data_IF_477137000954
#
_entry.id   IF_477137000954
#
_cell.length_a   1.000
_cell.length_b   1.000
_cell.length_c   1.000
_cell.angle_alpha   90.00
_cell.angle_beta   90.00
_cell.angle_gamma   90.00
#
_symmetry.space_group_name_H-M   'P 1'
#
loop_
_entity.id
_entity.type
_entity.pdbx_description
1 polymer ?
#
# COMPACT_ATOMS: atom_id res chain seq x y z
N UNK A 1 50.26 -7.79 -34.06
CA UNK A 1 49.50 -7.70 -33.29
C UNK A 1 48.36 -6.85 -33.62
N UNK A 2 47.02 -7.43 -34.00
CA UNK A 2 45.95 -7.57 -33.24
C UNK A 2 45.42 -7.33 -31.80
N UNK A 3 44.49 -6.95 -31.80
CA UNK A 3 43.08 -6.42 -30.50
C UNK A 3 42.80 -4.98 -30.90
N UNK A 4 41.40 -4.27 -31.03
CA UNK A 4 40.26 -5.78 -30.81
C UNK A 4 39.01 -4.56 -31.52
N UNK A 5 37.89 -5.11 -32.18
CA UNK A 5 36.79 -4.65 -32.34
C UNK A 5 36.42 -4.70 -31.13
N UNK A 6 35.77 -3.68 -30.89
CA UNK A 6 34.24 -3.68 -29.30
C UNK A 6 33.32 -3.84 -30.02
N UNK A 7 32.17 -4.47 -29.60
CA UNK A 7 31.18 -4.36 -30.03
C UNK A 7 30.34 -3.52 -29.57
N UNK A 8 29.40 -2.69 -30.16
CA UNK A 8 28.18 -2.43 -29.50
C UNK A 8 26.93 -2.58 -28.94
N UNK A 9 26.76 -3.21 -27.72
CA UNK A 9 25.61 -3.66 -27.10
C UNK A 9 24.62 -2.49 -27.04
N UNK A 10 24.15 -3.32 -28.00
CA UNK A 10 22.67 -2.39 -28.22
C UNK A 10 21.95 -2.93 -27.10
N UNK A 11 20.80 -1.11 -27.20
CA UNK A 11 19.25 -1.89 -26.22
C UNK A 11 19.03 -2.75 -26.06
N UNK A 12 18.58 -3.21 -24.86
CA UNK A 12 17.36 -3.52 -24.37
C UNK A 12 15.84 -2.60 -23.85
N UNK A 13 14.79 -2.35 -24.39
CA UNK A 13 14.43 -1.88 -24.43
C UNK A 13 13.06 -2.08 -23.76
N UNK A 14 12.35 -2.05 -22.72
CA UNK A 14 11.01 -2.50 -21.95
C UNK A 14 10.87 -3.56 -21.51
N UNK A 15 10.92 -3.57 -20.51
CA UNK A 15 9.95 -4.62 -19.41
C UNK A 15 8.67 -5.03 -19.61
N UNK A 16 8.10 -5.31 -20.61
CA UNK A 16 6.66 -5.54 -20.56
C UNK A 16 6.14 -6.52 -19.70
N UNK A 17 6.29 -6.14 -18.54
CA UNK A 17 5.58 -7.12 -17.70
C UNK A 17 4.13 -7.41 -17.71
N UNK A 18 3.57 -8.59 -18.21
CA UNK A 18 2.31 -9.23 -18.46
C UNK A 18 1.77 -9.10 -16.77
N UNK A 19 0.92 -8.37 -16.06
CA UNK A 19 0.60 -8.03 -14.79
C UNK A 19 0.33 -9.01 -13.90
N UNK A 20 1.15 -9.42 -12.86
CA UNK A 20 1.31 -10.43 -11.94
C UNK A 20 -0.31 -11.44 -12.23
N UNK A 21 -0.60 -12.03 -12.49
CA UNK A 21 -1.96 -12.76 -12.34
C UNK A 21 -2.14 -12.67 -10.57
N UNK A 22 -3.43 -11.68 -10.36
CA UNK A 22 -3.60 -11.31 -9.09
C UNK A 22 -3.75 -12.50 -8.14
N UNK A 23 -3.85 -12.77 -6.76
CA UNK A 23 -4.16 -13.49 -6.38
C UNK A 23 -5.19 -14.28 -5.58
N UNK A 24 -5.90 -15.43 -5.95
CA UNK A 24 -6.82 -15.83 -6.24
C UNK A 24 -8.28 -15.41 -4.84
N UNK A 25 -7.31 -15.12 -3.72
CA UNK A 25 -8.34 -14.38 -2.73
C UNK A 25 -8.20 -13.15 -2.77
N UNK A 26 -7.68 -12.24 -3.00
CA UNK A 26 -7.55 -10.63 -3.76
C UNK A 26 -8.56 -10.46 -4.52
N UNK A 27 -8.26 -11.31 -6.01
CA UNK A 27 -9.42 -11.01 -6.92
C UNK A 27 -10.18 -11.50 -6.03
N UNK A 28 -11.13 -12.37 -5.61
CA UNK A 28 -12.27 -12.71 -4.96
C UNK A 28 -13.00 -11.84 -3.77
N UNK A 29 -12.35 -11.06 -3.06
CA UNK A 29 -12.73 -9.69 -2.28
C UNK A 29 -12.69 -8.73 -2.77
N UNK A 30 -11.64 -8.69 -4.11
CA UNK A 30 -11.88 -7.57 -4.73
C UNK A 30 -13.21 -7.46 -5.86
N UNK A 31 -13.40 -8.00 -6.32
CA UNK A 31 -14.66 -8.47 -7.55
C UNK A 31 -15.68 -8.77 -6.55
N UNK A 32 -15.71 -9.32 -5.26
CA UNK A 32 -17.03 -8.92 -4.00
C UNK A 32 -17.26 -7.60 -3.46
N UNK A 33 -16.36 -6.71 -3.42
CA UNK A 33 -16.37 -5.29 -2.75
C UNK A 33 -16.96 -4.45 -3.92
N UNK A 34 -15.96 -4.39 -5.40
CA UNK A 34 -16.27 -3.91 -6.31
C UNK A 34 -17.92 -4.11 -6.96
N UNK A 35 -18.07 -5.52 -6.94
CA UNK A 35 -19.55 -5.62 -7.39
C UNK A 35 -21.02 -5.37 -6.42
N UNK A 36 -20.51 -4.89 -5.61
CA UNK A 36 -21.33 -5.08 -4.58
C UNK A 36 -21.76 -3.46 -4.19
N UNK A 37 -20.88 -2.50 -4.15
CA UNK A 37 -20.82 -1.23 -4.19
C UNK A 37 -21.58 -0.52 -5.34
N UNK A 38 -20.70 -1.09 -6.61
CA UNK A 38 -21.85 -1.01 -7.82
C UNK A 38 -23.25 -0.68 -8.01
N UNK A 39 -23.57 -1.89 -7.46
CA UNK A 39 -25.08 -2.00 -6.95
C UNK A 39 -25.97 -1.04 -6.39
N UNK A 40 -24.59 -0.76 -5.10
CA UNK A 40 -25.27 0.25 -4.00
C UNK A 40 -25.18 1.75 -4.65
N UNK A 41 -24.14 2.21 -4.92
CA UNK A 41 -23.80 3.17 -5.26
C UNK A 41 -23.38 3.46 -6.46
N UNK A 42 -23.71 3.24 -7.85
CA UNK A 42 -23.15 3.00 -8.83
C UNK A 42 -22.62 4.40 -9.10
N UNK A 43 -21.43 3.98 -9.84
CA UNK A 43 -20.56 5.52 -10.47
C UNK A 43 -19.38 6.29 -9.15
N UNK A 44 -20.16 5.30 -7.97
CA UNK A 44 -19.33 5.85 -6.69
C UNK A 44 -18.03 5.88 -6.42
N UNK A 45 -17.15 5.07 -7.23
CA UNK A 45 -15.45 4.70 -7.42
C UNK A 45 -15.26 4.39 -9.10
N UNK A 46 -15.01 5.51 -9.13
CA UNK A 46 -14.20 5.73 -10.80
C UNK A 46 -12.90 5.00 -11.09
N UNK A 47 -11.71 5.31 -10.19
CA UNK A 47 -10.53 4.61 -10.12
C UNK A 47 -10.36 3.78 -9.04
N UNK A 48 -10.04 2.56 -8.99
CA UNK A 48 -9.24 1.17 -7.65
C UNK A 48 -8.35 0.90 -7.84
N UNK A 49 -7.34 0.94 -7.38
CA UNK A 49 -5.67 0.81 -7.00
C UNK A 49 -5.23 -0.64 -6.17
N UNK A 50 -5.01 -1.41 -6.00
CA UNK A 50 -4.10 -2.19 -5.43
C UNK A 50 -2.43 -1.50 -4.95
N UNK A 51 -2.73 -1.30 -3.41
CA UNK A 51 -1.13 -0.44 -2.94
C UNK A 51 -0.82 -1.64 -2.11
N UNK A 52 0.55 -1.86 -1.30
CA UNK A 52 1.21 -2.32 -0.58
C UNK A 52 1.58 -3.66 -1.34
N UNK A 53 1.52 -4.98 -0.79
CA UNK A 53 1.97 -6.01 -0.51
C UNK A 53 1.68 -6.82 -1.92
N UNK A 54 0.22 -6.59 -2.56
CA UNK A 54 -0.05 -6.57 -3.57
C UNK A 54 0.65 -6.21 -4.61
N UNK A 55 0.79 -4.64 -4.44
CA UNK A 55 1.79 -4.01 -5.70
C UNK A 55 2.91 -4.28 -6.20
N UNK A 56 3.48 -4.77 -4.66
CA UNK A 56 5.13 -5.43 -4.61
C UNK A 56 5.06 -6.68 -4.77
N UNK A 57 4.24 -7.53 -4.85
CA UNK A 57 4.39 -8.89 -5.30
C UNK A 57 4.16 -9.98 -4.25
N UNK A 58 4.53 -9.35 -2.80
CA UNK A 58 4.85 -9.93 -1.90
C UNK A 58 3.44 -10.63 -0.73
N UNK A 59 1.94 -10.42 -1.50
CA UNK A 59 1.37 -10.77 -0.79
C UNK A 59 1.30 -12.13 -0.25
N UNK A 60 1.16 -12.23 1.23
CA UNK A 60 0.58 -13.61 1.66
C UNK A 60 -0.61 -13.78 2.13
N UNK A 61 -1.73 -14.41 2.03
CA UNK A 61 -3.25 -14.68 2.72
C UNK A 61 -3.73 -14.60 3.99
N UNK A 62 -2.54 -15.18 4.82
CA UNK A 62 -2.78 -15.35 6.22
C UNK A 62 -1.34 -14.05 7.00
N UNK A 63 -1.14 -13.15 6.26
CA UNK A 63 0.14 -12.38 7.25
C UNK A 63 -0.06 -10.63 6.51
N UNK A 64 -0.59 -10.79 4.97
CA UNK A 64 -0.86 -9.40 4.60
C UNK A 64 -2.62 -9.30 4.32
N UNK A 65 -2.85 -7.82 4.67
CA UNK A 65 -3.92 -7.23 4.55
C UNK A 65 -3.70 -6.60 2.89
N UNK A 66 -4.98 -6.63 2.43
CA UNK A 66 -5.34 -5.84 0.89
C UNK A 66 -5.51 -4.44 1.08
N UNK A 67 -4.45 -3.82 0.94
CA UNK A 67 -3.99 -2.24 0.68
C UNK A 67 -5.09 -1.68 -0.60
N UNK A 68 -5.85 -0.68 -0.74
CA UNK A 68 -6.47 -0.21 -1.59
C UNK A 68 -6.28 1.63 -1.66
N UNK A 69 -6.12 1.82 -2.82
CA UNK A 69 -6.77 3.35 -3.20
C UNK A 69 -7.74 3.63 -4.02
N UNK A 70 -9.00 3.68 -3.71
CA UNK A 70 -9.97 4.13 -4.11
C UNK A 70 -10.46 5.43 -4.59
N UNK A 71 -10.52 6.25 -5.82
CA UNK A 71 -10.55 7.66 -6.76
C UNK A 71 -12.38 7.80 -6.64
N UNK A 72 -12.54 8.46 -6.56
CA UNK A 72 -14.04 9.47 -6.73
C UNK A 72 -14.25 10.85 -7.03
N UNK A 73 -14.97 10.98 -7.94
CA UNK A 73 -15.39 12.68 -8.61
C UNK A 73 -15.30 13.37 -7.46
N UNK A 74 -15.76 13.27 -6.07
CA UNK A 74 -15.76 14.47 -5.29
C UNK A 74 -16.11 13.16 -3.88
N UNK A 75 -15.78 14.39 -2.81
CA UNK A 75 -16.22 14.36 -1.31
C UNK A 75 -17.41 13.40 -1.50
N UNK A 76 -17.37 12.23 -0.78
CA UNK A 76 -18.76 11.35 -0.25
C UNK A 76 -19.32 12.03 0.52
N UNK A 77 -20.87 11.73 -0.07
CA UNK A 77 -22.06 12.87 1.19
C UNK A 77 -21.99 12.21 2.25
N UNK A 78 -22.97 11.92 3.22
CA UNK A 78 -23.26 11.08 4.20
C UNK A 78 -24.21 9.79 3.71
N UNK A 79 -24.82 9.91 2.62
CA UNK A 79 -25.68 8.53 2.16
C UNK A 79 -24.38 7.67 1.85
N UNK A 80 -23.46 8.35 0.94
CA UNK A 80 -22.24 7.79 0.21
C UNK A 80 -21.65 6.90 1.37
N UNK A 81 -21.00 7.50 2.44
CA UNK A 81 -20.41 7.13 2.99
C UNK A 81 -21.17 5.49 3.60
N UNK A 82 -22.18 6.13 4.02
CA UNK A 82 -23.33 4.99 4.68
C UNK A 82 -23.23 3.74 3.86
N UNK A 83 -23.10 3.86 2.38
CA UNK A 83 -22.86 3.02 1.48
C UNK A 83 -21.38 2.47 1.83
N UNK A 84 -20.40 2.50 1.83
CA UNK A 84 -19.38 2.58 2.35
C UNK A 84 -18.71 1.68 3.24
N UNK A 85 -19.62 2.22 4.85
CA UNK A 85 -19.49 1.32 5.89
C UNK A 85 -20.67 0.00 5.82
N UNK A 86 -21.57 -0.12 5.09
CA UNK A 86 -22.28 -1.27 4.82
C UNK A 86 -21.42 -2.28 3.89
N UNK A 87 -20.44 -1.26 2.78
CA UNK A 87 -20.07 -2.59 2.27
C UNK A 87 -18.61 -2.74 2.98
N UNK A 88 -18.54 -2.54 3.94
CA UNK A 88 -17.12 -2.74 5.01
C UNK A 88 -17.52 -3.84 5.71
N UNK A 89 -19.00 -3.46 6.15
CA UNK A 89 -18.98 -4.74 7.06
C UNK A 89 -19.59 -5.79 6.32
N UNK A 90 -20.11 -5.60 5.33
CA UNK A 90 -20.56 -6.57 4.67
C UNK A 90 -18.90 -7.76 4.03
N UNK A 91 -18.18 -7.16 2.93
CA UNK A 91 -17.09 -7.70 3.43
C UNK A 91 -16.28 -8.30 4.78
N UNK A 92 -16.16 -7.40 5.61
CA UNK A 92 -15.42 -7.99 7.13
C UNK A 92 -16.25 -9.36 7.51
N UNK A 93 -17.98 -9.43 7.18
CA UNK A 93 -18.34 -10.48 7.66
C UNK A 93 -17.91 -12.06 6.52
N UNK A 94 -17.91 -11.66 5.41
CA UNK A 94 -18.24 -12.79 4.52
C UNK A 94 -16.53 -13.02 4.63
N UNK A 95 -15.17 -12.39 4.83
CA UNK A 95 -13.36 -12.54 4.57
C UNK A 95 -13.16 -12.05 5.96
N UNK A 96 -13.26 -12.62 6.71
CA UNK A 96 -12.88 -11.62 7.77
C UNK A 96 -10.86 -11.52 8.33
N UNK A 97 -10.85 -12.19 7.59
CA UNK A 97 -8.96 -12.40 7.10
C UNK A 97 -9.09 -12.47 5.36
N UNK A 98 -7.85 -11.52 4.80
CA UNK A 98 -7.07 -10.14 5.06
C UNK A 98 -8.16 -9.23 5.34
N UNK A 99 -7.83 -8.02 6.38
CA UNK A 99 -8.18 -7.45 6.10
C UNK A 99 -8.23 -6.51 4.96
N UNK A 100 -9.48 -5.78 4.67
CA UNK A 100 -9.26 -4.73 3.27
C UNK A 100 -9.65 -3.50 3.53
N UNK A 101 -8.31 -2.86 3.78
CA UNK A 101 -7.99 -1.42 3.94
C UNK A 101 -7.57 -0.77 3.04
N UNK A 102 -7.42 0.54 3.06
CA UNK A 102 -6.98 1.98 2.38
C UNK A 102 -8.16 2.96 2.84
N UNK A 103 -7.70 4.19 1.35
CA UNK A 103 -8.45 5.31 1.58
C UNK A 103 -9.01 5.31 0.28
N UNK A 104 -10.15 6.65 0.67
CA UNK A 104 -11.24 7.08 -0.76
C UNK A 104 -10.45 8.65 -0.84
N UNK A 105 -10.53 8.65 -1.40
CA UNK A 105 -9.47 10.23 -2.13
C UNK A 105 -10.84 10.75 -3.55
N UNK A 106 -10.23 11.78 -3.87
CA UNK A 106 -10.63 12.48 -5.37
C UNK A 106 -9.21 12.29 -5.80
N UNK A 107 -9.53 12.73 -7.91
CA UNK A 107 -8.61 13.07 -8.35
C UNK A 107 -7.58 14.02 -8.22
N UNK A 108 -8.32 15.01 -7.40
CA UNK A 108 -7.62 16.20 -6.85
C UNK A 108 -6.57 16.17 -5.84
N UNK A 109 -7.31 15.25 -4.64
CA UNK A 109 -6.17 14.55 -3.98
C UNK A 109 -5.24 13.68 -4.42
N UNK A 110 -4.78 13.08 -4.87
CA UNK A 110 -3.90 12.84 -6.18
C UNK A 110 -2.60 13.43 -6.11
N UNK A 111 -3.55 14.53 -6.75
CA UNK A 111 -2.55 15.44 -6.97
C UNK A 111 -1.84 16.60 -5.80
N UNK A 112 -2.16 16.14 -4.55
CA UNK A 112 -1.52 17.35 -4.42
C UNK A 112 -0.74 16.54 -2.70
N UNK A 113 0.48 16.79 -1.84
CA UNK A 113 0.70 16.27 -0.59
C UNK A 113 -0.93 15.30 0.05
N UNK A 114 -0.65 13.96 0.74
CA UNK A 114 -1.63 13.59 1.63
C UNK A 114 -1.63 13.76 2.57
N UNK A 115 -0.43 14.25 3.33
CA UNK A 115 -1.16 15.47 4.83
C UNK A 115 -2.24 16.33 4.64
N UNK A 116 -2.41 16.96 3.63
CA UNK A 116 -3.69 17.61 3.13
C UNK A 116 -4.91 17.27 2.71
N UNK A 117 -4.91 15.64 3.14
CA UNK A 117 -6.41 15.01 2.46
C UNK A 117 -7.20 14.83 3.69
N UNK A 118 -7.77 16.01 4.27
CA UNK A 118 -7.74 15.99 5.40
C UNK A 118 -9.40 15.12 5.14
N UNK A 119 -9.59 14.31 6.11
CA UNK A 119 -11.14 13.42 6.42
C UNK A 119 -11.18 13.05 5.23
N UNK A 120 -10.52 12.52 4.29
CA UNK A 120 -10.52 11.23 3.37
C UNK A 120 -11.32 10.26 4.46
N UNK A 121 -12.49 9.58 3.57
CA UNK A 121 -12.74 8.15 4.68
C UNK A 121 -11.14 7.34 4.69
N UNK A 122 -11.36 6.42 5.25
CA UNK A 122 -10.07 5.15 5.55
C UNK A 122 -10.73 3.93 6.15
N UNK A 123 -10.23 3.28 5.46
CA UNK A 123 -10.48 1.47 6.11
C UNK A 123 -9.52 1.21 6.81
N UNK A 124 -9.49 0.78 7.92
CA UNK A 124 -8.58 0.01 8.75
C UNK A 124 -9.16 -0.96 9.40
N UNK A 125 -8.38 -2.10 9.55
CA UNK A 125 -8.79 -3.36 10.28
C UNK A 125 -10.31 -4.01 9.94
N UNK A 126 -10.86 -3.00 8.60
CA UNK A 126 -12.14 -3.65 7.95
C UNK A 126 -12.99 -2.71 8.26
N UNK A 127 -12.46 -1.68 9.06
CA UNK A 127 -13.20 -0.90 9.37
C UNK A 127 -13.55 0.41 8.84
N UNK A 128 -14.63 1.64 8.42
CA UNK A 128 -14.76 2.69 7.61
C UNK A 128 -14.71 3.49 8.74
N UNK A 129 -13.74 4.68 8.98
CA UNK A 129 -13.41 5.83 10.41
C UNK A 129 -13.20 6.56 9.01
N UNK A 130 -13.64 8.25 9.44
CA UNK A 130 -13.44 9.40 8.77
C UNK A 130 -12.01 10.28 9.76
N UNK A 131 -10.81 10.20 8.86
CA UNK A 131 -10.02 11.21 9.76
C UNK A 131 -9.03 10.70 10.61
N UNK A 132 -9.48 9.38 11.05
CA UNK A 132 -8.03 8.83 12.08
C UNK A 132 -6.54 8.02 11.41
N UNK A 133 -6.83 7.70 10.14
CA UNK A 133 -6.13 7.34 9.21
C UNK A 133 -6.06 7.84 8.36
N UNK A 134 -4.59 8.75 8.18
CA UNK A 134 -4.10 9.91 7.18
C UNK A 134 -3.69 8.95 6.33
N UNK A 135 -3.56 9.43 4.80
CA UNK A 135 -3.30 9.35 3.29
C UNK A 135 -1.62 9.56 3.80
N UNK A 136 -0.26 8.77 3.12
CA UNK A 136 0.60 8.93 3.85
C UNK A 136 1.90 8.79 2.36
N UNK A 137 2.48 9.19 2.07
CA UNK A 137 3.36 9.75 1.23
C UNK A 137 3.88 7.81 0.58
N UNK A 138 4.53 7.03 1.66
CA UNK A 138 4.55 6.12 0.89
C UNK A 138 3.44 5.37 0.14
N UNK A 139 1.86 5.43 0.33
CA UNK A 139 0.84 4.78 -0.36
C UNK A 139 0.96 5.58 -1.71
N UNK A 140 1.38 6.93 -1.75
CA UNK A 140 1.21 7.54 -3.57
C UNK A 140 2.66 7.84 -4.01
N UNK A 141 3.61 7.16 -3.50
CA UNK A 141 4.63 6.77 -4.30
C UNK A 141 4.55 5.36 -4.48
N UNK A 142 3.81 4.30 -3.82
CA UNK A 142 3.58 3.10 -4.40
C UNK A 142 2.69 3.33 -5.66
N UNK A 143 1.62 3.88 -5.11
CA UNK A 143 0.62 4.22 -6.39
C UNK A 143 1.33 4.20 -7.95
N UNK A 144 2.20 5.65 -7.52
CA UNK A 144 2.84 6.22 -8.85
C UNK A 144 3.93 5.58 -9.33
N UNK A 145 4.25 3.96 -8.93
CA UNK A 145 5.48 3.32 -9.37
C UNK A 145 4.81 1.85 -9.60
N UNK A 146 3.62 1.32 -9.29
CA UNK A 146 3.00 -0.02 -9.19
C UNK A 146 1.86 -0.27 -9.45
N UNK A 147 1.43 -0.77 -10.68
CA UNK A 147 0.52 -0.29 -11.57
C UNK A 147 -0.71 -1.78 -11.72
N UNK A 148 -1.02 -1.99 -9.66
CA UNK A 148 -2.17 -3.42 -9.94
C UNK A 148 -3.44 -2.46 -9.93
N UNK A 149 -3.88 -1.99 -11.09
CA UNK A 149 -5.14 -1.04 -11.44
C UNK A 149 -6.15 -2.34 -11.78
N UNK A 150 -7.41 -1.98 -10.84
CA UNK A 150 -8.24 -2.92 -11.08
C UNK A 150 -9.28 -2.02 -12.09
N UNK A 151 -9.86 -0.81 -11.88
CA UNK A 151 -10.64 0.10 -11.95
C UNK A 151 -9.86 1.58 -12.77
N UNK A 152 -10.05 2.41 -13.33
CA UNK A 152 -9.72 3.67 -13.71
C UNK A 152 -8.71 3.77 -14.79
N UNK A 153 -7.87 5.03 -15.03
CA UNK A 153 -6.78 5.18 -15.81
C UNK A 153 -5.17 4.33 -15.33
N UNK A 154 -3.86 4.45 -16.56
CA UNK A 154 -3.00 4.08 -15.71
C UNK A 154 -2.33 4.74 -14.87
N UNK A 155 -1.47 4.20 -13.85
CA UNK A 155 -0.57 5.15 -12.96
C UNK A 155 -0.25 6.51 -13.51
N UNK A 156 0.52 5.82 -15.10
CA UNK A 156 1.57 6.50 -15.86
C UNK A 156 0.90 7.89 -16.53
N UNK A 157 -0.40 7.93 -16.42
CA UNK A 157 -1.22 8.93 -16.73
C UNK A 157 -2.20 10.04 -15.75
N UNK A 158 -2.05 9.24 -14.05
CA UNK A 158 -2.26 9.84 -12.90
C UNK A 158 -1.59 10.95 -12.51
N UNK A 159 -2.27 11.96 -12.13
CA UNK A 159 -1.14 13.58 -11.36
C UNK A 159 -0.76 12.91 -10.75
N UNK A 160 -0.04 11.82 -9.85
CA UNK A 160 0.23 11.57 -8.47
C UNK A 160 1.09 12.46 -8.25
N UNK A 161 1.24 13.35 -6.92
CA UNK A 161 2.24 14.36 -6.30
C UNK A 161 2.91 12.97 -5.07
N UNK A 162 4.21 13.29 -6.04
CA UNK A 162 5.41 13.21 -5.18
C UNK A 162 6.59 13.83 -4.82
N UNK A 163 6.85 14.10 -3.59
CA UNK A 163 7.88 15.03 -2.98
C UNK A 163 9.16 14.01 -2.10
N UNK A 164 10.05 14.03 -2.94
CA UNK A 164 11.41 12.66 -2.07
C UNK A 164 11.62 13.10 -0.79
N UNK A 165 11.72 14.23 -0.76
CA UNK A 165 12.04 15.23 0.93
C UNK A 165 11.14 15.06 1.96
N UNK A 166 9.64 15.20 1.69
CA UNK A 166 8.35 14.76 2.03
C UNK A 166 8.34 13.26 2.79
N UNK A 167 8.74 12.20 1.66
CA UNK A 167 8.69 11.02 2.18
C UNK A 167 9.79 10.63 2.71
N UNK A 168 11.26 10.92 2.51
CA UNK A 168 11.88 11.21 3.74
C UNK A 168 12.03 11.25 5.14
N UNK A 169 11.33 12.64 5.41
CA UNK A 169 11.14 12.71 6.25
C UNK A 169 10.10 12.49 7.28
N UNK A 170 8.87 11.66 6.57
CA UNK A 170 7.91 10.83 7.23
C UNK A 170 8.46 9.49 7.44
N UNK A 171 9.29 9.19 6.49
CA UNK A 171 10.00 7.65 6.84
C UNK A 171 10.60 7.86 8.07
N UNK A 172 11.63 8.57 8.42
CA UNK A 172 12.12 8.82 9.37
C UNK A 172 11.19 9.57 10.81
N UNK A 173 10.45 10.31 10.65
CA UNK A 173 9.87 10.26 11.58
C UNK A 173 8.78 8.94 12.25
N UNK A 174 8.53 7.77 11.20
CA UNK A 174 7.40 6.58 11.21
C UNK A 174 8.65 5.70 12.24
N UNK A 175 9.94 5.93 11.25
CA UNK A 175 10.82 5.05 12.39
C UNK A 175 10.97 5.55 14.15
N UNK A 176 10.95 6.40 14.22
CA UNK A 176 11.05 7.37 15.17
C UNK A 176 9.56 7.01 16.36
N UNK A 177 8.74 7.19 15.93
CA UNK A 177 7.09 7.06 16.56
C UNK A 177 7.33 5.58 16.95
N UNK A 178 7.27 4.79 15.57
CA UNK A 178 6.37 3.33 15.77
C UNK A 178 7.50 2.59 15.98
N UNK A 179 8.81 2.44 15.56
CA UNK A 179 10.14 1.30 15.25
C UNK A 179 10.64 1.36 16.96
N UNK A 180 11.34 2.66 17.32
CA UNK A 180 11.88 3.15 18.55
C UNK A 180 11.10 2.73 19.81
N UNK A 181 10.16 2.96 19.97
CA UNK A 181 8.87 2.39 20.99
C UNK A 181 9.02 0.98 20.70
N UNK A 182 8.60 0.52 19.59
CA UNK A 182 8.49 -1.23 19.52
C UNK A 182 9.59 -1.78 20.06
N UNK A 183 10.90 -1.27 19.19
CA UNK A 183 12.49 -1.98 20.12
C UNK A 183 12.46 -2.24 21.57
N UNK A 184 12.30 -0.84 22.05
CA UNK A 184 12.33 -0.91 23.05
C UNK A 184 11.93 -1.80 23.99
N UNK A 185 10.34 -1.65 23.39
CA UNK A 185 9.46 -3.01 23.84
C UNK A 185 9.83 -4.25 23.99
N UNK A 186 10.37 -4.80 22.86
CA UNK A 186 10.84 -6.22 22.49
C UNK A 186 12.30 -6.30 22.43
N UNK A 187 13.80 -5.61 22.85
CA UNK A 187 14.71 -5.82 23.02
C UNK A 187 15.02 -6.50 24.72
N UNK A 188 14.28 -6.22 25.60
CA UNK A 188 14.56 -7.18 26.60
C UNK A 188 14.41 -8.73 26.79
N UNK A 189 15.17 -9.49 26.62
CA UNK A 189 15.10 -10.90 26.83
C UNK A 189 14.64 -11.71 27.92
N UNK A 190 14.34 -10.52 29.00
CA UNK A 190 13.73 -11.27 30.09
C UNK A 190 12.09 -10.88 30.52
N UNK A 191 11.93 -10.23 29.39
CA UNK A 191 10.19 -9.84 29.42
C UNK A 191 9.86 -10.46 28.79
N UNK A 192 8.06 -10.70 29.44
CA UNK A 192 7.08 -11.23 28.71
C UNK A 192 7.02 -11.05 27.46
N UNK A 193 7.62 -9.44 26.94
CA UNK A 193 7.39 -9.21 25.83
C UNK A 193 8.31 -9.65 24.81
N UNK A 194 9.76 -9.43 24.98
CA UNK A 194 10.89 -9.94 24.76
C UNK A 194 11.30 -11.55 24.91
N UNK A 195 10.36 -12.59 25.60
CA UNK A 195 10.18 -13.78 25.22
C UNK A 195 9.58 -14.29 24.32
N UNK A 196 8.44 -13.55 23.83
CA UNK A 196 7.45 -13.40 22.58
C UNK A 196 8.28 -13.30 21.72
N UNK A 197 9.31 -12.35 21.35
CA UNK A 197 9.79 -11.86 20.39
C UNK A 197 10.78 -12.83 20.24
N UNK A 198 11.22 -14.07 20.97
CA UNK A 198 11.79 -15.35 20.39
C UNK A 198 11.63 -16.24 19.22
N UNK A 199 10.51 -16.00 19.03
CA UNK A 199 9.77 -16.62 17.73
C UNK A 199 10.26 -15.92 16.87
N UNK A 200 9.92 -16.33 15.40
CA UNK A 200 10.85 -16.01 14.19
C UNK A 200 10.40 -15.06 13.62
N UNK A 201 8.75 -14.07 14.19
CA UNK A 201 7.91 -13.76 13.72
C UNK A 201 8.45 -12.39 14.04
N UNK A 202 9.17 -12.05 15.32
CA UNK A 202 9.74 -10.43 15.81
C UNK A 202 10.73 -10.21 14.91
N UNK A 203 11.72 -10.85 14.67
CA UNK A 203 12.64 -10.78 14.23
C UNK A 203 12.54 -10.25 12.48
N UNK A 204 11.82 -11.12 11.96
CA UNK A 204 10.62 -10.91 10.53
C UNK A 204 10.69 -9.92 10.63
N UNK A 205 9.60 -9.26 11.19
CA UNK A 205 8.76 -7.77 11.30
C UNK A 205 10.20 -6.59 11.61
N UNK A 206 10.83 -7.24 12.77
CA UNK A 206 11.32 -5.74 12.59
C UNK A 206 12.66 -5.67 11.13
N UNK A 207 13.31 -6.38 11.81
CA UNK A 207 13.98 -6.75 10.06
C UNK A 207 13.61 -5.89 8.83
N UNK A 208 12.25 -6.71 8.19
CA UNK A 208 11.57 -6.48 6.88
C UNK A 208 11.03 -5.21 7.16
N UNK A 209 10.49 -4.37 8.62
CA UNK A 209 9.87 -3.01 8.54
C UNK A 209 10.71 -2.33 8.43
N UNK A 210 12.40 -2.13 9.45
CA UNK A 210 13.37 -1.24 9.74
C UNK A 210 14.03 -1.27 8.28
N UNK A 211 14.29 -2.15 7.44
CA UNK A 211 14.94 -2.27 6.03
C UNK A 211 14.29 -1.91 4.81
N UNK A 212 13.06 -1.75 5.19
CA UNK A 212 11.95 -1.39 3.80
C UNK A 212 12.09 0.69 4.00
N UNK A 213 12.01 0.90 5.11
CA UNK A 213 11.95 2.20 5.70
C UNK A 213 13.60 2.64 5.30
N UNK A 214 14.46 2.18 5.93
CA UNK A 214 15.70 2.47 5.06
C UNK A 214 15.88 2.01 3.62
N UNK A 215 15.82 1.12 2.73
CA UNK A 215 15.39 1.26 1.21
C UNK A 215 15.09 2.52 0.64
N UNK A 216 14.01 3.06 1.33
CA UNK A 216 12.92 4.11 0.96
C UNK A 216 13.76 5.26 1.09
N UNK A 217 14.87 5.10 2.34
CA UNK A 217 15.50 6.38 2.57
C UNK A 217 16.72 6.73 1.72
N UNK A 218 17.17 5.76 1.40
CA UNK A 218 18.58 5.72 0.52
C UNK A 218 18.06 5.55 -0.86
N UNK A 219 17.19 5.39 -1.35
CA UNK A 219 17.12 4.91 -2.37
C UNK A 219 15.66 5.92 -3.66
N UNK A 220 15.23 6.60 -2.44
CA UNK A 220 13.81 6.99 -2.71
C UNK A 220 12.48 6.00 -3.25
N UNK A 221 12.64 4.75 -3.34
CA UNK A 221 11.79 4.04 -4.28
C UNK A 221 11.24 2.85 -3.16
N UNK A 222 10.36 2.30 -3.03
CA UNK A 222 9.54 1.25 -2.16
C UNK A 222 9.37 0.07 -2.71
N UNK A 223 10.23 -0.57 -1.74
CA UNK A 223 10.28 -2.54 -1.94
C UNK A 223 9.16 -3.49 -1.01
N UNK A 224 9.33 -4.64 -1.94
CA UNK A 224 8.81 -5.77 -0.96
C UNK A 224 9.49 -5.76 0.22
N UNK A 225 8.67 -6.86 1.07
CA UNK A 225 9.72 -7.35 2.77
C UNK A 225 10.89 -7.94 2.34
N UNK A 226 11.16 -9.08 1.04
CA UNK A 226 12.05 -9.59 0.19
C UNK A 226 13.04 -9.11 -0.46
N UNK A 227 12.96 -7.92 -0.89
CA UNK A 227 13.86 -6.57 -1.69
C UNK A 227 14.59 -5.98 -0.66
N UNK A 228 14.48 -6.45 0.85
CA UNK A 228 15.07 -5.39 1.50
C UNK A 228 16.31 -5.92 2.36
N UNK A 229 16.27 -7.26 2.59
CA UNK A 229 17.46 -7.75 2.76
C UNK A 229 18.77 -7.94 2.43
N UNK A 230 20.05 -7.68 3.26
CA UNK A 230 21.04 -7.59 2.39
C UNK A 230 21.37 -9.28 2.24
N UNK A 231 22.08 -8.91 0.81
CA UNK A 231 22.70 -10.08 0.11
C UNK A 231 23.45 -10.78 0.51
#
# INVERSE_FOLDING_TARGET
MSVLEGPALNSDPQSSSVPPKLNATVDRVVRCYLATIDAEAPGLIEGFYLVGSVALGDFRPHESDIDFVAVMAARPDPAMIDALRRMHRHIQNRYPRPYFDGVYVTWEDLGRDPGLCVRAPTAHEGRLELGDFEPNPVTWQTLAHHEVVIRGPAPSELAVWHDPDVLAAWTTRYLHSYWRPWHRRFCHPFSVAGLKALGSWAPAWGVLGVSRLHYTLATGEITSKEGAGPG
#
